data_IF_316936706276
#
_entry.id   IF_316936706276
#
_cell.length_a   1.000
_cell.length_b   1.000
_cell.length_c   1.000
_cell.angle_alpha   90.00
_cell.angle_beta   90.00
_cell.angle_gamma   90.00
#
_symmetry.space_group_name_H-M   'P 1'
#
loop_
_entity.id
_entity.type
_entity.pdbx_description
1 polymer ?
#
# COMPACT_ATOMS: atom_id res chain seq x y z
N UNK A 1 -40.02 22.00 32.70
CA UNK A 1 -39.59 23.40 32.50
C UNK A 1 -38.10 23.52 31.68
N UNK A 2 -37.51 22.17 32.07
CA UNK A 2 -36.00 22.13 31.70
C UNK A 2 -35.60 21.42 30.22
N UNK A 3 -36.32 21.15 29.63
CA UNK A 3 -35.95 20.96 27.67
C UNK A 3 -35.57 22.15 27.17
N UNK A 4 -35.63 23.64 27.53
CA UNK A 4 -35.54 24.40 26.48
C UNK A 4 -34.10 25.16 26.78
N UNK A 5 -33.46 25.29 27.73
CA UNK A 5 -32.27 25.35 27.65
C UNK A 5 -30.81 24.52 27.62
N UNK A 6 -31.48 22.88 27.09
CA UNK A 6 -29.86 22.22 26.80
C UNK A 6 -30.42 22.45 24.87
N UNK A 7 -31.57 23.07 24.17
CA UNK A 7 -31.67 23.18 23.16
C UNK A 7 -30.95 24.39 22.83
N UNK A 8 -31.14 25.53 23.45
CA UNK A 8 -30.65 26.74 22.86
C UNK A 8 -28.74 26.34 22.54
N UNK A 9 -28.29 25.64 23.50
CA UNK A 9 -26.92 25.39 23.97
C UNK A 9 -26.61 24.57 22.85
N UNK A 10 -27.39 23.42 22.03
CA UNK A 10 -26.85 22.69 20.37
C UNK A 10 -26.99 23.51 19.21
N UNK A 11 -27.74 24.25 19.50
CA UNK A 11 -28.21 25.24 18.27
C UNK A 11 -26.92 26.45 18.19
N UNK A 12 -27.06 27.17 19.28
CA UNK A 12 -25.98 28.19 19.26
C UNK A 12 -24.63 27.31 18.69
N UNK A 13 -24.27 26.36 19.38
CA UNK A 13 -22.60 25.36 19.19
C UNK A 13 -22.66 25.12 17.43
N UNK A 14 -23.76 24.51 17.15
CA UNK A 14 -23.75 24.47 16.13
C UNK A 14 -23.51 25.55 14.62
N UNK A 15 -24.08 26.94 15.07
CA UNK A 15 -23.86 27.97 14.34
C UNK A 15 -22.65 28.28 14.68
N UNK A 16 -22.20 28.41 15.62
CA UNK A 16 -21.06 29.12 15.84
C UNK A 16 -19.51 28.22 15.30
N UNK A 17 -20.20 26.57 15.22
CA UNK A 17 -19.27 25.51 14.56
C UNK A 17 -19.03 25.71 13.09
N UNK A 18 -20.37 25.84 12.75
CA UNK A 18 -20.27 26.24 10.93
C UNK A 18 -19.71 27.30 10.71
N UNK A 19 -19.73 28.39 11.53
CA UNK A 19 -19.03 29.99 11.11
C UNK A 19 -17.51 29.39 11.24
N UNK A 20 -17.34 28.95 11.78
CA UNK A 20 -15.21 28.62 12.03
C UNK A 20 -15.35 27.78 11.26
N UNK A 21 -16.07 26.54 10.90
CA UNK A 21 -15.72 25.50 9.92
C UNK A 21 -15.50 26.24 8.34
N UNK A 22 -16.43 27.38 8.19
CA UNK A 22 -16.62 28.03 6.94
C UNK A 22 -15.21 28.95 6.95
N UNK A 23 -15.15 29.62 7.81
CA UNK A 23 -13.83 30.67 8.46
C UNK A 23 -12.32 29.54 8.15
N UNK A 24 -12.24 28.66 8.53
CA UNK A 24 -11.11 27.93 8.51
C UNK A 24 -11.04 27.48 7.01
N UNK A 25 -12.14 27.10 6.11
CA UNK A 25 -12.08 26.42 4.10
C UNK A 25 -11.95 27.92 3.62
N UNK A 26 -12.12 29.04 4.04
CA UNK A 26 -11.29 30.12 3.73
C UNK A 26 -10.38 30.88 4.18
N UNK A 27 -9.51 30.57 4.83
CA UNK A 27 -8.20 30.98 4.74
C UNK A 27 -7.46 30.18 4.13
N UNK A 28 -7.56 29.27 3.63
CA UNK A 28 -6.88 28.46 2.25
C UNK A 28 -7.04 29.53 1.20
N UNK A 29 -8.57 30.15 0.90
CA UNK A 29 -8.74 30.44 -0.13
C UNK A 29 -8.11 32.41 -0.66
N UNK A 30 -8.25 32.64 0.89
CA UNK A 30 -7.93 34.13 1.19
C UNK A 30 -6.12 34.19 0.32
N UNK A 31 -5.77 33.38 1.48
CA UNK A 31 -4.07 33.02 1.09
C UNK A 31 -3.65 32.52 -0.62
N UNK A 32 -4.36 32.06 -0.88
CA UNK A 32 -4.49 32.39 -2.45
C UNK A 32 -4.96 32.83 -3.52
N UNK A 33 -4.95 34.67 -2.81
CA UNK A 33 -5.52 35.29 -3.17
C UNK A 33 -6.83 35.27 -4.22
N UNK A 34 -7.77 34.30 -3.67
CA UNK A 34 -8.86 34.05 -4.22
C UNK A 34 -10.21 35.15 -4.39
N UNK A 35 -10.86 35.68 -5.05
CA UNK A 35 -12.11 36.65 -4.90
C UNK A 35 -12.98 36.14 -3.61
N UNK A 36 -13.15 35.18 -3.43
CA UNK A 36 -14.16 34.28 -2.18
C UNK A 36 -13.08 34.10 -1.52
N UNK A 37 -12.79 34.54 0.09
CA UNK A 37 -11.98 34.42 1.10
C UNK A 37 -12.59 33.98 2.36
N UNK A 38 -11.91 34.50 3.45
CA UNK A 38 -12.32 34.05 4.59
C UNK A 38 -13.58 34.41 5.50
N UNK A 39 -14.40 35.55 4.95
CA UNK A 39 -15.60 36.08 4.98
C UNK A 39 -16.76 35.59 4.27
N UNK A 40 -16.15 35.12 2.80
CA UNK A 40 -17.63 34.91 2.14
C UNK A 40 -17.91 33.33 3.01
N UNK A 41 -16.63 32.23 3.15
CA UNK A 41 -17.16 31.22 3.56
C UNK A 41 -17.57 31.00 4.76
N UNK A 42 -17.09 31.89 5.78
CA UNK A 42 -18.25 32.10 7.23
C UNK A 42 -19.64 31.89 7.25
N UNK A 43 -19.89 32.92 6.21
CA UNK A 43 -20.88 33.94 6.19
C UNK A 43 -21.88 32.81 5.65
N UNK A 44 -21.69 31.88 4.39
CA UNK A 44 -22.10 30.67 3.74
C UNK A 44 -22.45 29.46 4.39
N UNK A 45 -21.52 29.08 5.18
CA UNK A 45 -21.60 27.82 6.15
C UNK A 45 -22.44 28.68 7.44
N UNK A 46 -22.72 29.78 7.64
CA UNK A 46 -23.23 30.20 8.74
C UNK A 46 -24.91 30.62 8.35
N UNK A 47 -24.83 31.06 7.55
CA UNK A 47 -26.54 30.90 6.52
C UNK A 47 -26.70 30.03 6.46
N UNK A 48 -26.45 28.50 5.67
CA UNK A 48 -26.69 27.47 5.62
C UNK A 48 -26.74 27.11 7.28
N UNK A 49 -26.30 26.93 8.31
CA UNK A 49 -26.63 26.40 9.46
C UNK A 49 -27.75 26.84 9.76
N UNK A 50 -28.50 28.14 9.98
CA UNK A 50 -29.62 28.72 10.29
C UNK A 50 -30.80 28.57 9.53
N UNK A 51 -30.84 28.00 8.23
CA UNK A 51 -31.76 27.66 7.33
C UNK A 51 -32.04 26.16 7.91
N UNK A 52 -31.06 25.47 8.55
CA UNK A 52 -30.85 24.00 8.82
C UNK A 52 -31.71 24.42 10.10
N UNK A 53 -31.34 24.60 11.03
CA UNK A 53 -31.90 24.75 12.48
C UNK A 53 -33.11 25.11 12.52
N UNK A 54 -33.68 26.40 11.33
CA UNK A 54 -34.95 26.71 11.46
C UNK A 54 -35.87 25.44 10.85
N UNK A 55 -35.28 24.81 10.21
CA UNK A 55 -36.10 23.56 9.74
C UNK A 55 -37.10 23.91 8.65
N UNK A 56 -36.27 25.00 7.57
CA UNK A 56 -37.10 25.25 6.25
C UNK A 56 -36.87 24.69 5.28
N UNK A 57 -37.21 23.48 4.65
CA UNK A 57 -36.35 23.04 3.34
C UNK A 57 -36.53 23.87 2.23
N UNK A 58 -37.66 24.91 1.84
CA UNK A 58 -37.78 25.64 1.16
C UNK A 58 -36.19 26.74 1.03
N UNK A 59 -35.88 27.30 2.85
CA UNK A 59 -34.84 28.18 2.65
C UNK A 59 -33.24 27.70 2.58
N UNK A 60 -33.53 26.72 2.58
CA UNK A 60 -32.39 25.35 1.83
C UNK A 60 -32.05 25.56 0.72
N UNK A 61 -33.36 25.20 0.08
CA UNK A 61 -33.14 25.13 -2.00
C UNK A 61 -32.67 26.44 -2.26
N UNK A 62 -33.70 27.65 -1.74
CA UNK A 62 -33.20 29.02 -2.00
C UNK A 62 -31.58 29.24 -1.46
N UNK A 63 -31.06 29.08 0.07
CA UNK A 63 -29.66 29.17 -0.27
C UNK A 63 -28.56 28.31 -1.04
N UNK A 64 -29.10 27.54 -1.20
CA UNK A 64 -28.17 26.62 -2.18
C UNK A 64 -27.89 26.97 -3.41
N UNK A 65 -29.59 27.70 -4.04
CA UNK A 65 -29.21 28.17 -5.51
C UNK A 65 -28.53 29.78 -4.93
N UNK A 66 -28.72 30.24 -4.27
CA UNK A 66 -28.02 31.64 -4.34
C UNK A 66 -26.64 31.65 -4.22
N UNK A 67 -25.86 30.79 -3.58
CA UNK A 67 -24.62 29.74 -3.68
C UNK A 67 -23.67 29.58 -5.03
N UNK A 68 -24.88 28.61 -5.44
CA UNK A 68 -24.92 28.31 -6.81
C UNK A 68 -24.85 28.86 -7.77
N UNK A 69 -25.15 30.10 -7.96
CA UNK A 69 -25.53 31.57 -8.78
C UNK A 69 -24.64 32.06 -8.57
N UNK A 70 -23.80 32.64 -7.45
CA UNK A 70 -22.97 33.28 -6.73
C UNK A 70 -21.17 32.51 -7.43
N UNK A 71 -21.69 31.05 -7.72
CA UNK A 71 -20.40 30.80 -7.70
C UNK A 71 -20.20 30.35 -9.29
N UNK A 72 -21.55 30.40 -9.91
CA UNK A 72 -21.41 30.64 -11.54
C UNK A 72 -20.94 31.89 -11.81
N UNK A 73 -21.54 32.74 -11.25
CA UNK A 73 -21.00 34.51 -11.54
C UNK A 73 -19.40 34.30 -11.70
N UNK A 74 -18.96 34.05 -10.20
CA UNK A 74 -17.45 34.17 -10.13
C UNK A 74 -16.79 33.09 -11.19
N UNK A 75 -17.27 31.59 -11.77
CA UNK A 75 -16.79 30.88 -12.63
C UNK A 75 -16.94 31.83 -14.02
N UNK A 76 -18.04 32.63 -14.76
CA UNK A 76 -18.17 33.18 -15.37
C UNK A 76 -16.94 34.47 -15.73
N UNK A 77 -16.61 35.08 -14.70
CA UNK A 77 -16.27 36.05 -14.44
C UNK A 77 -14.68 36.19 -14.64
N UNK A 78 -14.07 34.62 -14.00
CA UNK A 78 -12.95 33.91 -14.37
C UNK A 78 -12.57 33.39 -15.89
N UNK A 79 -13.69 33.66 -16.81
CA UNK A 79 -13.58 32.63 -17.83
C UNK A 79 -13.12 34.19 -18.64
N UNK A 80 -14.19 35.11 -18.42
CA UNK A 80 -13.82 36.90 -18.88
C UNK A 80 -12.69 37.08 -18.48
N UNK A 81 -11.96 37.16 -17.90
CA UNK A 81 -10.66 38.13 -17.12
C UNK A 81 -9.49 37.17 -17.23
N UNK A 82 -8.51 36.79 -18.23
CA UNK A 82 -7.79 36.22 -18.36
C UNK A 82 -6.47 36.19 -17.28
N UNK A 83 -6.63 37.60 -16.63
CA UNK A 83 -5.55 37.73 -15.61
C UNK A 83 -6.03 36.98 -14.36
N UNK A 84 -7.29 36.29 -14.14
CA UNK A 84 -8.21 35.97 -12.49
C UNK A 84 -7.56 34.55 -12.39
N UNK A 85 -7.62 33.90 -13.78
CA UNK A 85 -7.56 31.83 -14.21
C UNK A 85 -8.69 31.38 -13.90
N UNK A 86 -9.13 30.16 -13.90
CA UNK A 86 -10.54 29.64 -13.50
C UNK A 86 -10.43 29.61 -12.28
N UNK A 87 -11.30 29.97 -11.70
CA UNK A 87 -11.99 29.96 -10.77
C UNK A 87 -12.94 29.10 -10.21
N UNK A 88 -13.22 28.07 -10.97
CA UNK A 88 -14.37 26.73 -10.61
C UNK A 88 -14.26 26.13 -9.54
N UNK A 89 -12.75 25.69 -9.23
CA UNK A 89 -12.37 25.28 -7.76
C UNK A 89 -13.21 26.65 -6.35
N UNK A 90 -13.11 27.28 -6.61
CA UNK A 90 -13.79 28.55 -6.02
C UNK A 90 -15.08 28.61 -5.74
N UNK A 91 -15.85 28.21 -6.72
CA UNK A 91 -17.09 28.07 -7.14
C UNK A 91 -17.82 26.74 -6.32
N UNK A 92 -16.82 25.41 -6.77
CA UNK A 92 -17.51 24.41 -6.01
C UNK A 92 -17.40 24.59 -4.57
N UNK A 93 -15.95 25.00 -3.89
CA UNK A 93 -15.43 25.59 -2.71
C UNK A 93 -16.65 26.20 -1.67
N UNK A 94 -17.49 26.87 -2.51
CA UNK A 94 -18.83 27.78 -1.86
C UNK A 94 -19.49 26.71 -1.77
N UNK A 95 -19.95 25.83 -2.62
CA UNK A 95 -21.35 24.89 -2.52
C UNK A 95 -20.66 24.09 -1.02
N UNK A 96 -19.43 23.69 -0.56
CA UNK A 96 -18.99 22.56 0.13
C UNK A 96 -19.30 23.27 0.98
N UNK A 97 -18.99 24.71 1.42
CA UNK A 97 -18.92 24.62 2.60
C UNK A 97 -20.04 25.26 2.67
N UNK A 98 -21.66 25.73 2.18
CA UNK A 98 -22.37 25.62 2.12
C UNK A 98 -23.09 23.97 3.17
N UNK A 99 -22.66 22.98 2.27
CA UNK A 99 -23.19 21.92 2.58
C UNK A 99 -22.51 21.55 4.28
N UNK A 100 -21.22 21.89 4.35
CA UNK A 100 -20.63 22.12 5.49
C UNK A 100 -21.65 22.52 6.52
N UNK A 101 -22.44 23.61 6.25
CA UNK A 101 -22.87 24.39 7.44
C UNK A 101 -24.31 23.72 7.24
N UNK A 102 -24.69 22.87 6.41
CA UNK A 102 -26.09 22.55 6.58
C UNK A 102 -25.45 20.71 7.22
N UNK A 103 -24.56 19.84 7.31
CA UNK A 103 -24.26 18.87 8.25
C UNK A 103 -24.04 19.31 9.55
N UNK A 104 -23.66 20.56 9.66
CA UNK A 104 -23.32 21.17 11.47
C UNK A 104 -24.52 21.22 11.39
N UNK A 105 -25.57 22.23 10.75
CA UNK A 105 -26.91 22.83 11.48
C UNK A 105 -27.92 21.44 11.60
N UNK A 106 -27.43 20.18 10.79
CA UNK A 106 -28.27 19.16 10.90
C UNK A 106 -27.83 18.01 12.11
N UNK A 107 -27.03 18.65 12.79
CA UNK A 107 -26.30 18.06 14.08
C UNK A 107 -25.19 16.62 13.92
N UNK A 108 -24.85 16.60 12.32
CA UNK A 108 -24.02 15.91 11.72
C UNK A 108 -22.35 16.23 12.13
N UNK A 109 -21.80 16.91 13.61
CA UNK A 109 -21.12 17.35 13.70
C UNK A 109 -19.83 16.46 12.80
N UNK A 110 -19.69 15.28 13.41
CA UNK A 110 -18.31 14.68 12.60
C UNK A 110 -18.21 14.64 10.75
N UNK A 111 -19.39 14.32 10.63
CA UNK A 111 -19.82 14.61 8.92
C UNK A 111 -19.17 15.93 8.47
N UNK A 112 -19.43 17.11 9.14
CA UNK A 112 -19.30 18.56 8.82
C UNK A 112 -18.19 19.11 9.16
N UNK A 113 -17.14 18.22 10.30
CA UNK A 113 -16.00 18.78 10.05
C UNK A 113 -15.00 18.20 9.13
N UNK A 114 -15.23 16.65 8.98
CA UNK A 114 -14.21 15.86 7.79
C UNK A 114 -14.04 16.54 6.87
N UNK A 115 -15.82 16.89 6.10
CA UNK A 115 -15.82 17.57 5.00
C UNK A 115 -15.10 18.81 4.82
N UNK A 116 -15.35 19.53 5.77
CA UNK A 116 -14.76 21.06 5.79
C UNK A 116 -12.95 20.73 6.04
N UNK A 117 -12.78 19.48 6.75
CA UNK A 117 -10.76 19.04 6.84
C UNK A 117 -10.30 18.46 5.78
N UNK A 118 -11.10 17.09 5.19
CA UNK A 118 -10.77 17.18 3.76
C UNK A 118 -10.78 17.83 2.27
N UNK A 119 -11.75 19.02 2.52
CA UNK A 119 -12.17 19.84 1.17
C UNK A 119 -10.67 20.88 1.57
N UNK A 120 -10.53 21.16 2.66
CA UNK A 120 -9.11 22.29 3.14
C UNK A 120 -8.13 21.38 2.74
N UNK A 121 -8.00 20.17 3.02
CA UNK A 121 -6.56 19.50 2.37
C UNK A 121 -6.40 19.55 1.18
N UNK A 122 -7.43 19.30 0.32
CA UNK A 122 -7.26 19.19 -1.08
C UNK A 122 -6.73 20.47 -1.57
N UNK A 123 -7.69 21.73 -1.13
CA UNK A 123 -7.21 22.70 -1.56
C UNK A 123 -6.01 23.70 -1.42
N UNK A 124 -5.52 23.21 -0.18
CA UNK A 124 -3.91 23.63 0.62
C UNK A 124 -3.06 22.74 -0.56
N UNK A 125 -2.94 21.17 -0.94
CA UNK A 125 -2.19 20.39 -1.36
C UNK A 125 -2.60 20.70 -3.14
N UNK A 126 -3.24 21.55 -3.69
CA UNK A 126 -3.55 21.61 -5.11
C UNK A 126 -2.26 22.19 -5.48
N UNK A 127 -1.31 22.36 -5.32
CA UNK A 127 0.28 22.45 -6.28
C UNK A 127 1.10 21.12 -6.25
N UNK A 128 1.34 20.53 -5.35
CA UNK A 128 1.52 19.30 -4.81
C UNK A 128 1.04 18.51 -5.82
N UNK A 129 -0.80 18.26 -5.58
CA UNK A 129 -1.57 17.34 -6.28
C UNK A 129 -1.06 17.39 -7.98
N UNK A 130 -0.83 18.82 -8.51
CA UNK A 130 -0.55 19.06 -9.61
C UNK A 130 0.50 19.24 -10.27
N UNK A 131 1.82 18.83 -9.30
CA UNK A 131 3.18 18.74 -9.71
C UNK A 131 3.37 17.17 -9.79
N UNK A 132 2.98 16.55 -8.75
CA UNK A 132 2.38 15.44 -8.81
C UNK A 132 2.29 14.51 -10.26
N UNK A 133 0.45 15.28 -10.57
CA UNK A 133 -0.10 14.35 -12.00
C UNK A 133 0.67 14.58 -12.86
N UNK A 134 1.60 16.05 -13.12
CA UNK A 134 2.00 16.40 -14.15
C UNK A 134 3.78 15.37 -14.31
N UNK A 135 4.18 15.67 -12.62
CA UNK A 135 5.46 14.63 -13.06
C UNK A 135 5.49 13.01 -13.40
N UNK A 136 4.29 12.38 -13.18
CA UNK A 136 4.11 11.19 -13.52
C UNK A 136 4.12 10.78 -15.51
N UNK A 137 4.82 9.84 -15.64
CA UNK A 137 4.94 9.49 -17.16
C UNK A 137 3.51 8.47 -17.73
N UNK A 138 3.56 8.43 -18.60
CA UNK A 138 2.24 8.01 -19.31
C UNK A 138 1.94 6.39 -18.51
N UNK A 139 3.03 5.40 -18.57
CA UNK A 139 3.34 4.50 -18.04
C UNK A 139 2.98 4.29 -16.62
N UNK A 140 3.25 5.67 -15.46
CA UNK A 140 2.98 5.33 -14.29
C UNK A 140 2.03 5.84 -13.70
N UNK A 141 0.88 6.37 -14.88
CA UNK A 141 -0.42 7.36 -14.76
C UNK A 141 -0.78 5.65 -15.26
N UNK A 142 -0.92 4.78 -16.11
CA UNK A 142 -1.59 3.88 -16.39
C UNK A 142 -1.61 2.71 -15.23
N UNK A 143 -0.20 2.47 -14.74
CA UNK A 143 -0.04 1.68 -13.65
C UNK A 143 -0.79 2.06 -12.18
N UNK A 144 -1.03 3.28 -12.14
CA UNK A 144 -1.72 3.51 -10.84
C UNK A 144 -3.07 3.69 -10.95
N UNK A 145 -3.31 3.97 -11.64
CA UNK A 145 -5.17 3.66 -12.58
C UNK A 145 -5.49 2.03 -12.50
N UNK A 146 -4.63 1.23 -13.55
CA UNK A 146 -4.63 -0.41 -13.08
C UNK A 146 -4.95 -0.42 -11.57
N UNK A 147 -3.65 -0.09 -10.99
CA UNK A 147 -4.07 -0.33 -9.76
C UNK A 147 -5.01 -0.23 -9.09
N UNK A 148 -5.26 1.25 -8.80
CA UNK A 148 -6.79 1.80 -8.70
C UNK A 148 -7.86 0.68 -8.79
N UNK A 149 -8.24 0.22 -10.19
CA UNK A 149 -9.16 -0.71 -10.32
C UNK A 149 -9.12 -2.21 -9.95
N UNK A 150 -8.04 -2.24 -9.43
CA UNK A 150 -7.77 -3.50 -8.66
C UNK A 150 -8.24 -3.59 -7.53
N UNK A 151 -7.74 -2.16 -6.70
CA UNK A 151 -7.93 -2.35 -5.61
C UNK A 151 -9.37 -1.40 -5.15
N UNK A 152 -10.19 -0.72 -5.74
CA UNK A 152 -10.77 0.22 -5.51
C UNK A 152 -12.29 -0.11 -6.20
N UNK A 153 -12.04 -1.01 -7.25
CA UNK A 153 -13.49 -1.64 -8.37
C UNK A 153 -13.70 -3.17 -8.24
N UNK A 154 -12.25 -3.48 -8.02
CA UNK A 154 -12.31 -5.44 -8.51
C UNK A 154 -12.84 -5.37 -6.83
N UNK A 155 -11.88 -5.36 -6.19
CA UNK A 155 -12.14 -5.44 -4.47
C UNK A 155 -13.87 -5.42 -4.22
N UNK A 156 -13.79 -4.82 -4.11
CA UNK A 156 -15.19 -4.61 -3.32
C UNK A 156 -16.47 -5.87 -3.98
N UNK A 157 -16.10 -5.82 -5.65
CA UNK A 157 -17.23 -6.59 -6.28
C UNK A 157 -16.82 -8.20 -6.02
N UNK A 158 -15.82 -8.79 -5.51
CA UNK A 158 -16.06 -9.87 -5.04
C UNK A 158 -16.85 -10.38 -4.02
N UNK A 159 -17.25 -11.47 -4.16
CA UNK A 159 -17.88 -12.22 -2.89
C UNK A 159 -17.36 -12.02 -1.57
N UNK A 160 -17.97 -11.77 -0.46
CA UNK A 160 -18.16 -11.83 1.20
C UNK A 160 -18.10 -13.13 1.22
N UNK A 161 -16.99 -13.35 2.17
CA UNK A 161 -16.76 -14.80 2.68
C UNK A 161 -16.43 -15.86 1.70
N UNK A 162 -16.43 -17.08 2.43
CA UNK A 162 -15.78 -18.46 1.56
C UNK A 162 -16.65 -18.82 0.93
N UNK A 163 -15.92 -19.27 -0.49
CA UNK A 163 -16.39 -19.88 -1.76
C UNK A 163 -16.10 -21.39 -1.64
N UNK A 164 -16.82 -22.77 -2.04
CA UNK A 164 -16.41 -23.55 -1.64
C UNK A 164 -15.66 -23.96 -3.06
N UNK A 165 -14.47 -23.79 -3.63
CA UNK A 165 -14.05 -24.53 -4.71
C UNK A 165 -12.99 -25.93 -5.10
N UNK A 166 -13.81 -26.45 -6.07
CA UNK A 166 -13.49 -27.86 -5.54
C UNK A 166 -13.33 -28.22 -7.19
N UNK A 167 -12.92 -29.49 -7.38
CA UNK A 167 -13.22 -30.53 -8.54
C UNK A 167 -12.91 -31.59 -8.08
N UNK A 168 -13.52 -32.86 -8.78
CA UNK A 168 -13.24 -33.99 -8.11
C UNK A 168 -13.08 -34.61 -7.02
N UNK A 169 -14.44 -34.21 -6.13
CA UNK A 169 -14.27 -34.74 -4.73
C UNK A 169 -13.55 -33.83 -3.93
N UNK A 170 -12.82 -33.18 -3.83
CA UNK A 170 -12.34 -32.32 -2.63
C UNK A 170 -12.74 -30.95 -2.66
N UNK A 171 -13.03 -30.15 -2.09
CA UNK A 171 -13.78 -28.68 -1.99
C UNK A 171 -12.54 -28.11 -0.91
N UNK A 172 -12.22 -27.14 -1.20
CA UNK A 172 -11.36 -25.98 -0.77
C UNK A 172 -12.18 -24.73 0.27
N UNK A 173 -12.50 -23.91 1.05
CA UNK A 173 -13.37 -23.10 0.80
C UNK A 173 -12.00 -22.16 0.92
N UNK A 174 -12.60 -20.85 -0.17
CA UNK A 174 -11.19 -20.04 -0.36
C UNK A 174 -11.76 -18.47 0.38
N UNK A 175 -11.66 -16.89 0.30
CA UNK A 175 -11.99 -16.24 0.60
C UNK A 175 -11.60 -15.38 -0.81
N UNK A 176 -12.32 -15.40 -1.33
CA UNK A 176 -11.85 -14.51 -2.83
C UNK A 176 -11.26 -12.77 -2.14
N UNK A 177 -11.62 -12.11 -1.52
CA UNK A 177 -11.61 -10.95 -1.23
C UNK A 177 -10.49 -10.74 -0.06
N UNK A 178 -10.04 -11.91 0.61
CA UNK A 178 -8.89 -12.23 1.13
C UNK A 178 -7.34 -12.38 0.33
N UNK A 179 -8.12 -13.30 -1.02
CA UNK A 179 -6.96 -13.79 -1.53
C UNK A 179 -6.66 -12.54 -2.63
N UNK A 180 -7.41 -11.92 -2.98
CA UNK A 180 -7.36 -10.80 -3.90
C UNK A 180 -6.81 -9.45 -2.96
N UNK A 181 -7.20 -9.19 -1.92
CA UNK A 181 -6.32 -7.80 -0.88
C UNK A 181 -4.70 -8.13 -0.90
N UNK A 182 -4.38 -9.51 -0.84
CA UNK A 182 -3.15 -9.81 -0.74
C UNK A 182 -2.28 -9.78 -2.35
N UNK A 183 -3.20 -9.91 -3.05
CA UNK A 183 -2.67 -9.42 -4.24
C UNK A 183 -2.73 -7.90 -4.57
N UNK A 184 -3.58 -6.99 -4.04
CA UNK A 184 -3.70 -5.37 -3.91
C UNK A 184 -2.63 -5.56 -3.01
N UNK A 185 -2.58 -5.73 -2.09
CA UNK A 185 -1.20 -5.96 -1.06
C UNK A 185 0.21 -5.65 -1.67
N UNK A 186 0.45 -6.97 -2.17
CA UNK A 186 2.04 -7.42 -3.00
C UNK A 186 1.68 -6.33 -3.83
N UNK A 187 0.88 -6.13 -4.86
CA UNK A 187 0.83 -4.72 -5.92
C UNK A 187 1.13 -3.60 -5.87
N UNK A 188 0.54 -3.38 -4.04
CA UNK A 188 0.68 -1.63 -3.47
C UNK A 188 2.50 -1.53 -2.77
N UNK A 189 2.83 -2.77 -2.26
CA UNK A 189 4.54 -2.72 -2.04
C UNK A 189 5.35 -2.28 -3.19
N UNK A 190 4.71 -2.76 -4.50
CA UNK A 190 5.59 -2.51 -5.73
C UNK A 190 5.75 -0.98 -5.83
N UNK A 191 4.77 -0.72 -6.06
CA UNK A 191 4.33 0.37 -6.16
C UNK A 191 4.78 1.73 -5.65
N UNK A 192 4.80 1.58 -4.13
CA UNK A 192 5.41 2.18 -3.29
C UNK A 192 7.11 2.50 -3.46
N UNK A 193 7.40 0.95 -3.56
CA UNK A 193 9.07 0.43 -3.65
C UNK A 193 9.31 1.14 -4.98
N UNK A 194 8.67 1.46 -6.41
CA UNK A 194 9.47 2.20 -7.44
C UNK A 194 8.92 3.85 -7.16
N UNK A 195 8.00 4.18 -6.40
CA UNK A 195 8.00 5.32 -6.04
C UNK A 195 9.73 5.75 -5.28
N UNK A 196 9.61 4.79 -4.04
CA UNK A 196 11.24 5.25 -3.37
C UNK A 196 12.16 4.93 -4.69
N UNK A 197 12.64 3.91 -5.13
CA UNK A 197 13.69 4.05 -5.77
C UNK A 197 13.86 5.04 -6.77
N UNK A 198 12.54 5.35 -7.85
CA UNK A 198 12.83 6.36 -8.81
C UNK A 198 13.07 8.12 -7.66
N UNK A 199 12.65 8.30 -6.74
CA UNK A 199 12.49 9.66 -6.07
C UNK A 199 14.49 9.38 -5.59
N UNK A 200 15.00 8.28 -4.75
CA UNK A 200 15.80 8.46 -4.41
C UNK A 200 17.07 8.13 -5.67
N UNK A 201 16.52 8.37 -6.72
CA UNK A 201 17.39 8.26 -7.95
C UNK A 201 18.59 7.16 -8.22
N UNK A 202 18.46 5.59 -7.56
CA UNK A 202 19.17 4.45 -7.79
C UNK A 202 20.26 4.41 -6.97
N UNK A 203 20.75 5.93 -6.13
CA UNK A 203 22.19 5.50 -6.02
C UNK A 203 22.67 4.50 -4.46
N UNK A 204 23.29 3.97 -4.58
CA UNK A 204 23.62 2.92 -3.54
C UNK A 204 23.10 1.72 -3.23
N UNK A 205 24.07 0.83 -2.20
CA UNK A 205 23.64 -0.50 -2.56
C UNK A 205 22.26 -1.12 -1.56
N UNK A 206 22.22 0.01 -0.60
CA UNK A 206 21.02 -0.02 0.37
C UNK A 206 19.36 0.10 -0.74
N UNK A 207 19.49 0.96 -1.50
CA UNK A 207 18.32 1.46 -2.38
C UNK A 207 18.16 0.67 -3.16
N UNK A 208 19.51 0.12 -4.41
CA UNK A 208 19.43 -0.88 -5.34
C UNK A 208 19.37 -2.16 -4.43
N UNK A 209 19.57 -2.92 -3.46
CA UNK A 209 19.31 -4.28 -3.13
C UNK A 209 17.84 -4.52 -1.81
N UNK A 210 18.20 -3.65 -1.44
CA UNK A 210 16.91 -3.64 -0.52
C UNK A 210 15.46 -2.99 -1.14
N UNK A 211 15.54 -2.11 -1.88
CA UNK A 211 14.39 -1.43 -2.31
C UNK A 211 14.07 -2.43 -3.75
N UNK A 212 15.22 -2.49 -4.29
CA UNK A 212 15.13 -3.40 -5.53
C UNK A 212 14.53 -4.57 -5.17
N UNK A 213 15.22 -4.96 -3.82
CA UNK A 213 14.50 -6.37 -3.07
C UNK A 213 12.98 -6.55 -3.64
N UNK A 214 12.54 -5.70 -2.54
CA UNK A 214 10.88 -5.30 -2.79
C UNK A 214 9.69 -5.53 -3.87
N UNK A 215 10.53 -4.52 -4.69
CA UNK A 215 10.41 -4.80 -6.10
C UNK A 215 9.95 -6.32 -6.60
N UNK A 216 11.66 -6.55 -7.04
CA UNK A 216 11.72 -8.08 -7.54
C UNK A 216 13.33 -8.18 -7.00
N UNK A 217 13.49 -9.44 -5.68
CA UNK A 217 14.32 -9.92 -5.75
C UNK A 217 15.48 -10.43 -6.60
N UNK A 218 14.61 -10.87 -7.86
CA UNK A 218 15.33 -11.85 -8.88
C UNK A 218 15.80 -10.79 -10.06
N UNK A 219 15.06 -9.93 -10.33
CA UNK A 219 15.54 -8.85 -11.16
C UNK A 219 17.02 -8.24 -10.24
N UNK A 220 17.17 -7.66 -8.76
CA UNK A 220 18.50 -7.29 -8.24
C UNK A 220 19.91 -8.91 -8.60
N UNK A 221 19.58 -10.02 -8.56
CA UNK A 221 20.32 -10.91 -9.06
C UNK A 221 21.00 -10.99 -10.21
N UNK A 222 20.13 -10.54 -11.53
CA UNK A 222 20.08 -10.60 -12.57
C UNK A 222 21.21 -9.04 -12.68
N UNK A 223 20.16 -8.12 -12.33
CA UNK A 223 21.22 -6.79 -12.86
C UNK A 223 22.56 -7.34 -11.99
N UNK A 224 22.70 -7.55 -11.10
CA UNK A 224 24.04 -7.65 -10.19
C UNK A 224 24.94 -9.08 -10.80
N UNK A 225 24.13 -9.93 -11.60
CA UNK A 225 25.52 -10.80 -12.48
C UNK A 225 25.63 -10.02 -13.66
N UNK A 226 24.81 -8.90 -14.62
CA UNK A 226 25.37 -8.53 -15.56
C UNK A 226 26.40 -7.07 -15.04
N UNK A 227 25.83 -7.24 -13.79
CA UNK A 227 27.52 -5.92 -13.19
C UNK A 227 28.75 -6.62 -13.45
N UNK A 228 28.56 -7.75 -12.30
CA UNK A 228 29.48 -8.19 -11.98
C UNK A 228 30.24 -8.93 -12.96
N UNK A 229 29.98 -9.03 -14.31
CA UNK A 229 30.37 -9.44 -15.91
C UNK A 229 31.24 -8.18 -16.38
N UNK A 230 30.61 -7.19 -16.68
CA UNK A 230 30.91 -5.62 -16.46
C UNK A 230 32.24 -5.08 -15.93
N UNK A 231 32.29 -5.79 -14.67
CA UNK A 231 33.28 -5.27 -13.47
C UNK A 231 33.63 -6.28 -12.60
N UNK A 232 34.53 -6.92 -12.82
CA UNK A 232 34.85 -8.21 -11.87
C UNK A 232 35.04 -7.83 -10.88
N UNK A 233 35.24 -6.63 -10.32
CA UNK A 233 36.01 -5.89 -8.89
C UNK A 233 34.60 -5.41 -7.91
N UNK A 234 33.23 -5.58 -8.58
CA UNK A 234 32.10 -5.11 -8.05
C UNK A 234 31.20 -6.27 -7.61
N UNK A 235 31.63 -7.41 -7.14
CA UNK A 235 31.66 -8.51 -6.86
C UNK A 235 30.91 -8.90 -5.32
N UNK A 236 31.73 -7.85 -4.29
CA UNK A 236 31.15 -7.13 -2.85
C UNK A 236 29.98 -6.47 -3.10
N UNK A 237 29.92 -5.74 -3.53
CA UNK A 237 28.41 -4.79 -3.57
C UNK A 237 27.97 -5.36 -4.29
N UNK A 238 27.74 -6.08 -5.33
CA UNK A 238 26.39 -7.24 -6.00
C UNK A 238 26.17 -8.12 -4.98
N UNK A 239 26.69 -9.06 -4.15
CA UNK A 239 26.45 -9.79 -2.74
C UNK A 239 26.11 -9.03 -2.15
N UNK A 240 26.63 -8.17 -1.76
CA UNK A 240 25.57 -6.86 -0.66
C UNK A 240 24.50 -6.78 -0.79
N UNK A 241 24.24 -6.28 -2.38
CA UNK A 241 23.25 -5.95 -2.32
C UNK A 241 21.96 -7.46 -2.82
N UNK A 242 22.34 -8.37 -3.10
CA UNK A 242 21.17 -9.53 -3.28
C UNK A 242 20.81 -9.88 -1.79
N UNK A 243 21.92 -10.10 -0.47
CA UNK A 243 21.44 -9.91 0.60
C UNK A 243 20.39 -9.05 0.88
N UNK A 244 20.83 -7.53 0.75
CA UNK A 244 19.87 -6.79 1.10
C UNK A 244 18.33 -6.98 0.58
N UNK A 245 18.20 -7.71 -0.68
CA UNK A 245 17.32 -7.93 -1.56
C UNK A 245 16.59 -9.49 -0.96
N UNK A 246 17.34 -9.72 0.26
CA UNK A 246 16.72 -11.19 0.72
C UNK A 246 16.20 -10.25 2.03
N UNK A 247 16.78 -9.81 2.60
CA UNK A 247 16.36 -8.47 3.87
C UNK A 247 14.87 -8.28 3.23
N UNK A 248 14.32 -7.46 2.38
CA UNK A 248 13.81 -6.76 1.89
C UNK A 248 12.17 -8.41 1.54
N UNK A 249 12.81 -9.17 1.15
CA UNK A 249 11.76 -10.01 1.02
C UNK A 249 11.72 -10.72 2.15
N UNK A 250 12.28 -11.25 2.78
CA UNK A 250 11.96 -11.73 4.68
C UNK A 250 10.92 -10.46 5.67
N UNK A 251 11.21 -9.07 5.31
CA UNK A 251 10.35 -8.11 5.52
C UNK A 251 8.89 -8.19 5.55
N UNK A 252 8.81 -8.24 3.84
CA UNK A 252 7.77 -8.25 3.21
C UNK A 252 7.06 -9.80 3.92
N UNK A 253 7.95 -10.73 3.18
CA UNK A 253 7.22 -12.19 4.54
C UNK A 253 6.65 -11.97 6.03
N UNK A 254 7.14 -11.67 6.43
CA UNK A 254 6.69 -10.87 7.79
C UNK A 254 5.70 -10.13 8.22
N UNK A 255 5.98 -8.90 7.32
CA UNK A 255 4.63 -7.83 7.08
C UNK A 255 2.80 -8.42 6.56
N UNK A 256 3.52 -9.34 5.90
CA UNK A 256 2.10 -9.92 5.05
C UNK A 256 1.82 -11.22 6.59
N UNK A 257 2.77 -11.85 7.39
CA UNK A 257 2.52 -12.97 8.10
C UNK A 257 1.44 -12.29 9.02
N UNK A 258 2.30 -11.12 9.70
CA UNK A 258 1.30 -10.05 10.99
C UNK A 258 0.36 -9.00 10.62
N UNK A 259 0.21 -8.71 9.45
CA UNK A 259 -0.34 -7.81 9.18
C UNK A 259 -2.28 -8.31 8.36
N UNK A 260 -2.19 -9.46 8.69
CA UNK A 260 -3.49 -10.39 7.63
C UNK A 260 -3.93 -11.20 8.90
N UNK A 261 -2.92 -11.62 10.13
CA UNK A 261 -3.19 -12.39 11.11
C UNK A 261 -3.83 -11.71 12.68
N UNK A 262 -4.19 -10.26 12.86
CA UNK A 262 -4.12 -9.38 13.63
C UNK A 262 -4.77 -10.31 15.16
N UNK A 263 -5.82 -11.03 14.58
CA UNK A 263 -6.27 -12.01 15.40
C UNK A 263 -5.96 -13.09 16.28
N UNK A 264 -5.18 -13.76 15.89
CA UNK A 264 -4.12 -15.01 15.81
C UNK A 264 -2.60 -14.89 15.88
N UNK A 265 -1.69 -13.83 16.22
CA UNK A 265 -0.75 -13.69 15.65
C UNK A 265 0.29 -14.60 15.23
N UNK A 266 1.00 -14.95 14.03
CA UNK A 266 2.00 -16.11 14.04
C UNK A 266 3.35 -15.28 14.22
N UNK A 267 3.20 -15.01 15.86
CA UNK A 267 4.42 -14.91 16.42
C UNK A 267 6.06 -15.65 16.22
N UNK A 268 6.21 -16.87 16.15
CA UNK A 268 6.48 -18.41 15.51
C UNK A 268 7.45 -17.57 14.38
N UNK A 269 7.01 -16.88 13.89
CA UNK A 269 7.55 -16.36 12.35
C UNK A 269 8.84 -15.06 12.72
N UNK A 270 8.37 -14.32 13.47
CA UNK A 270 8.71 -12.95 14.09
C UNK A 270 11.01 -13.62 13.62
N UNK A 271 11.23 -14.22 15.02
CA UNK A 271 12.82 -14.27 15.70
C UNK A 271 13.22 -15.33 13.97
N UNK A 272 12.53 -15.86 13.10
CA UNK A 272 13.97 -16.39 12.42
C UNK A 272 13.34 -15.48 10.98
N UNK A 273 12.19 -14.99 10.85
CA UNK A 273 12.36 -13.98 9.92
C UNK A 273 13.37 -12.33 10.03
N UNK A 274 13.25 -12.27 11.35
CA UNK A 274 13.94 -10.82 11.82
C UNK A 274 15.34 -11.60 11.78
N UNK A 275 15.55 -13.04 11.83
CA UNK A 275 17.02 -13.33 12.15
C UNK A 275 18.04 -13.48 10.30
N UNK A 276 17.25 -13.10 9.33
CA UNK A 276 16.88 -13.14 8.01
C UNK A 276 17.38 -12.14 7.69
N UNK A 277 16.64 -10.76 8.20
CA UNK A 277 16.50 -9.73 7.91
C UNK A 277 17.99 -9.15 8.74
N UNK A 278 18.51 -9.50 9.48
CA UNK A 278 19.14 -8.34 10.89
C UNK A 278 20.77 -9.18 10.22
N UNK A 279 20.65 -10.42 9.74
CA UNK A 279 21.74 -11.13 8.91
C UNK A 279 21.95 -10.86 7.68
N UNK A 280 21.50 -10.33 6.57
CA UNK A 280 21.42 -10.33 5.80
C UNK A 280 22.11 -8.54 5.78
N UNK A 281 21.08 -7.58 6.78
CA UNK A 281 21.86 -6.33 7.04
C UNK A 281 23.51 -6.60 7.52
N UNK A 282 23.30 -7.29 8.56
CA UNK A 282 24.93 -6.97 9.25
C UNK A 282 25.77 -8.00 8.21
N UNK A 283 25.45 -8.67 7.38
CA UNK A 283 26.81 -9.05 6.81
C UNK A 283 26.82 -8.15 5.29
N UNK A 284 25.70 -7.78 4.85
CA UNK A 284 26.23 -6.62 3.37
C UNK A 284 26.86 -5.16 4.21
N UNK A 285 26.71 -4.94 5.69
CA UNK A 285 27.53 -3.64 5.89
C UNK A 285 28.97 -4.46 6.16
N UNK A 286 29.47 -5.65 6.27
CA UNK A 286 31.01 -5.58 6.70
C UNK A 286 31.09 -5.96 5.53
N UNK A 287 30.47 -6.85 4.33
CA UNK A 287 30.85 -6.91 2.99
C UNK A 287 30.69 -5.51 1.64
N UNK A 288 29.80 -4.67 2.11
CA UNK A 288 29.35 -3.82 0.93
C UNK A 288 30.82 -3.21 0.93
N UNK A 289 31.57 -2.67 -0.62
CA UNK A 289 32.27 -1.34 -0.87
C UNK A 289 31.05 -0.19 -0.94
N UNK A 290 30.50 0.18 -0.30
CA UNK A 290 29.88 2.15 -0.21
C UNK A 290 29.79 2.66 -1.07
N UNK A 291 31.14 2.91 -1.54
CA UNK A 291 31.89 3.76 -2.41
C UNK A 291 31.28 3.58 -3.96
N UNK A 292 30.80 2.21 -4.03
CA UNK A 292 30.23 2.41 -5.48
C UNK A 292 28.80 2.24 -5.90
N UNK A 293 28.69 2.42 -7.15
CA UNK A 293 27.09 2.57 -7.18
C UNK A 293 26.83 2.38 -8.37
N UNK A 294 25.44 1.31 -8.36
CA UNK A 294 25.17 0.93 -9.41
C UNK A 294 23.91 1.35 -10.01
N UNK A 295 22.91 2.13 -10.67
CA UNK A 295 21.98 2.51 -11.65
C UNK A 295 21.18 1.54 -11.97
N UNK A 296 19.97 1.23 -11.18
CA UNK A 296 18.75 0.53 -11.26
C UNK A 296 18.08 0.79 -11.29
N UNK A 297 17.82 0.64 -12.99
CA UNK A 297 16.57 1.10 -14.08
C UNK A 297 14.75 0.45 -13.32
N UNK A 298 14.57 0.79 -12.80
CA UNK A 298 12.71 0.07 -13.17
C UNK A 298 12.08 0.92 -14.07
N UNK A 299 11.76 -0.20 -15.02
CA UNK A 299 10.64 -0.06 -16.06
C UNK A 299 9.49 0.26 -15.57
N UNK A 300 8.68 -0.26 -15.28
CA UNK A 300 7.32 -0.06 -14.58
C UNK A 300 7.13 0.02 -12.87
N UNK A 301 6.18 0.67 -12.22
CA UNK A 301 5.88 0.73 -11.16
C UNK A 301 4.69 -0.36 -10.82
N UNK A 302 4.10 -1.40 -11.64
CA UNK A 302 3.53 -2.17 -11.68
C UNK A 302 2.75 -2.56 -12.80
N UNK A 303 3.34 -3.77 -13.14
CA UNK A 303 2.19 -4.72 -14.74
C UNK A 303 1.03 -5.36 -14.48
N UNK A 304 -0.09 -5.38 -14.81
CA UNK A 304 -1.19 -6.14 -15.13
C UNK A 304 -1.44 -7.51 -14.70
N UNK A 305 -0.43 -7.71 -15.45
CA UNK A 305 0.05 -9.04 -16.20
C UNK A 305 0.35 -10.14 -15.15
N UNK A 306 1.42 -9.47 -14.84
CA UNK A 306 2.09 -9.85 -13.63
C UNK A 306 1.18 -9.74 -12.33
N UNK A 307 0.28 -9.04 -11.67
CA UNK A 307 -0.42 -8.96 -10.60
C UNK A 307 -1.46 -10.18 -10.99
N UNK A 308 -2.35 -10.13 -11.98
CA UNK A 308 -3.02 -11.48 -12.21
C UNK A 308 -2.37 -12.57 -12.71
N UNK A 309 -1.02 -12.44 -13.21
CA UNK A 309 0.04 -13.93 -12.95
C UNK A 309 -0.18 -14.62 -11.65
N UNK A 310 0.54 -13.48 -10.89
CA UNK A 310 0.56 -13.57 -9.72
C UNK A 310 -0.31 -14.45 -8.80
N UNK A 311 -1.48 -13.47 -8.97
CA UNK A 311 -3.27 -14.22 -8.23
C UNK A 311 -3.69 -15.79 -8.57
N UNK A 312 -2.93 -15.79 -10.05
CA UNK A 312 -3.21 -17.30 -11.12
C UNK A 312 -2.92 -18.13 -9.78
N UNK A 313 -1.05 -17.97 -10.16
CA UNK A 313 0.16 -18.53 -9.04
C UNK A 313 -0.86 -19.05 -7.96
N UNK A 314 -0.87 -17.71 -6.88
CA UNK A 314 -0.84 -17.72 -5.78
C UNK A 314 -2.94 -18.56 -5.24
N UNK A 315 -3.60 -18.40 -6.36
CA UNK A 315 -4.88 -19.70 -5.93
C UNK A 315 -4.56 -21.00 -6.23
N UNK A 316 -3.40 -21.16 -7.50
CA UNK A 316 -2.82 -22.59 -7.60
C UNK A 316 -1.88 -23.38 -6.32
N UNK A 317 -1.14 -22.30 -6.02
CA UNK A 317 -0.71 -22.72 -4.62
C UNK A 317 -1.34 -23.16 -3.72
N UNK A 318 -2.81 -22.02 -3.19
CA UNK A 318 -3.81 -22.34 -2.02
C UNK A 318 -4.27 -23.61 -2.40
N UNK A 319 -4.47 -23.98 -3.36
CA UNK A 319 -5.52 -25.02 -3.93
C UNK A 319 -4.76 -26.67 -3.72
N UNK A 320 -3.15 -26.22 -4.27
CA UNK A 320 -2.49 -27.56 -4.65
C UNK A 320 -2.29 -27.82 -2.84
N UNK A 321 -1.65 -26.55 -2.33
CA UNK A 321 -1.13 -26.72 -0.87
C UNK A 321 -2.72 -27.50 0.07
N UNK A 322 -3.56 -27.11 0.04
CA UNK A 322 -4.70 -27.54 0.88
C UNK A 322 -5.32 -29.03 0.59
N UNK A 323 -4.55 -29.14 -0.87
CA UNK A 323 -4.70 -30.55 -1.59
C UNK A 323 -3.79 -31.81 -1.00
N UNK A 324 -2.12 -31.25 -0.86
CA UNK A 324 -1.25 -31.71 -0.30
C UNK A 324 -1.55 -32.19 1.21
N UNK A 325 -2.34 -30.79 2.10
CA UNK A 325 -2.51 -30.93 3.49
C UNK A 325 -3.67 -32.22 3.25
N UNK A 326 -4.67 -32.39 2.68
CA UNK A 326 -5.18 -32.91 3.40
C UNK A 326 -5.82 -34.55 2.68
N UNK A 327 -4.17 -34.49 1.90
CA UNK A 327 -4.10 -35.99 1.46
C UNK A 327 -3.12 -36.69 2.23
N UNK A 328 -1.81 -35.73 2.30
CA UNK A 328 -0.54 -36.44 2.56
C UNK A 328 -0.01 -35.81 3.75
N UNK A 329 -1.13 -35.01 4.68
CA UNK A 329 -0.68 -34.32 5.85
C UNK A 329 0.20 -33.24 5.88
N UNK A 330 0.63 -32.57 7.03
CA UNK A 330 1.31 -31.73 7.12
C UNK A 330 2.84 -32.10 6.48
N UNK A 331 3.76 -32.93 6.36
CA UNK A 331 4.65 -33.62 5.28
C UNK A 331 4.18 -32.52 4.12
N UNK A 332 3.32 -32.87 3.24
CA UNK A 332 2.86 -32.69 1.94
C UNK A 332 2.77 -31.21 1.77
N UNK A 333 2.01 -30.61 2.93
CA UNK A 333 2.16 -29.07 2.63
C UNK A 333 3.38 -28.51 2.56
N UNK A 334 4.21 -29.36 4.16
CA UNK A 334 5.81 -28.44 3.43
C UNK A 334 6.58 -28.55 2.48
N UNK A 335 6.62 -29.91 1.68
CA UNK A 335 6.61 -29.87 0.40
C UNK A 335 6.10 -28.82 -0.97
N UNK A 336 5.05 -28.87 -0.57
CA UNK A 336 4.22 -27.89 -1.58
C UNK A 336 4.82 -26.16 -1.41
N UNK A 337 4.80 -26.09 0.24
CA UNK A 337 5.67 -24.98 0.46
C UNK A 337 6.86 -24.40 0.45
N UNK A 338 7.61 -25.48 0.44
CA UNK A 338 9.23 -25.57 -0.29
C UNK A 338 8.76 -25.76 -1.63
N UNK A 339 8.25 -26.01 -2.53
CA UNK A 339 8.34 -25.80 -4.16
C UNK A 339 7.15 -24.74 -4.55
N UNK A 340 6.64 -24.59 -3.88
CA UNK A 340 6.06 -22.99 -4.20
C UNK A 340 6.69 -22.12 -3.83
N UNK A 341 7.91 -21.64 -2.71
CA UNK A 341 8.75 -20.71 -2.65
C UNK A 341 9.57 -20.72 -3.24
N UNK A 342 9.63 -21.52 -4.49
CA UNK A 342 10.66 -21.42 -5.67
C UNK A 342 10.34 -20.60 -6.96
N UNK A 343 9.11 -20.35 -6.92
CA UNK A 343 8.52 -19.84 -8.32
C UNK A 343 8.09 -18.42 -7.28
N UNK A 344 7.66 -18.64 -6.41
CA UNK A 344 6.92 -16.66 -5.76
C UNK A 344 6.91 -17.11 -3.60
N UNK A 345 7.93 -16.97 -2.91
CA UNK A 345 7.91 -16.60 -1.53
C UNK A 345 6.76 -15.98 -1.17
N UNK A 346 6.03 -14.90 -1.63
CA UNK A 346 5.23 -14.19 -1.75
C UNK A 346 4.12 -14.47 -2.05
N UNK A 347 3.96 -15.86 -2.56
CA UNK A 347 2.51 -16.53 -2.85
C UNK A 347 2.78 -17.87 -2.20
N UNK A 348 3.96 -18.10 -1.48
CA UNK A 348 4.18 -19.33 -0.76
C UNK A 348 3.13 -18.90 0.95
N UNK A 349 4.18 -17.74 1.58
CA UNK A 349 4.20 -17.14 2.64
C UNK A 349 2.60 -16.76 3.18
N UNK A 350 2.17 -16.36 1.68
CA UNK A 350 0.51 -15.93 1.62
C UNK A 350 -0.38 -16.91 1.93
N UNK A 351 0.04 -17.92 1.09
CA UNK A 351 -0.78 -19.38 1.09
C UNK A 351 -1.24 -20.07 2.34
N UNK A 352 0.63 -19.96 3.28
CA UNK A 352 0.44 -20.50 4.61
C UNK A 352 -0.22 -19.36 5.38
N UNK A 353 -0.75 -17.76 5.57
CA UNK A 353 -1.34 -17.27 6.00
C UNK A 353 -2.80 -17.44 5.93
N UNK A 354 -3.35 -17.70 4.27
CA UNK A 354 -4.99 -17.86 4.65
C UNK A 354 -5.20 -19.18 5.06
N UNK A 355 -4.62 -20.35 4.57
CA UNK A 355 -4.83 -21.74 5.00
C UNK A 355 -4.79 -21.43 6.57
N UNK A 356 -4.07 -21.01 7.47
CA UNK A 356 -4.13 -20.80 8.83
C UNK A 356 -5.73 -20.05 8.93
N UNK A 357 -5.88 -18.59 8.55
CA UNK A 357 -6.47 -18.17 9.28
C UNK A 357 -7.86 -18.94 8.98
N UNK A 358 -8.16 -19.84 7.91
CA UNK A 358 -9.37 -20.69 7.46
C UNK A 358 -9.82 -21.69 8.51
N UNK A 359 -8.33 -21.73 9.42
CA UNK A 359 -8.05 -23.01 10.56
C UNK A 359 -8.22 -24.58 9.88
N UNK A 360 -7.60 -24.43 8.51
CA UNK A 360 -6.95 -25.37 7.57
C UNK A 360 -5.78 -25.76 8.32
N UNK A 361 -4.89 -24.88 8.82
CA UNK A 361 -3.31 -25.39 9.87
C UNK A 361 -3.16 -25.04 10.75
N UNK A 362 -2.46 -25.59 11.48
CA UNK A 362 -1.77 -24.80 12.77
C UNK A 362 -1.19 -24.29 12.61
N UNK A 363 -0.80 -23.28 13.94
CA UNK A 363 0.21 -22.02 13.58
C UNK A 363 1.56 -22.96 13.59
N UNK A 364 1.93 -23.87 13.99
CA UNK A 364 3.92 -24.04 13.94
C UNK A 364 3.89 -24.63 12.24
N UNK A 365 2.57 -25.24 12.01
CA UNK A 365 2.47 -25.78 10.35
C UNK A 365 2.82 -24.17 9.39
N UNK A 366 2.08 -23.46 9.82
CA UNK A 366 2.18 -22.16 8.85
C UNK A 366 3.42 -21.60 9.00
N UNK A 367 4.31 -21.22 10.24
CA UNK A 367 5.11 -20.85 10.80
C UNK A 367 6.23 -21.53 9.90
N UNK A 368 6.53 -22.86 9.75
CA UNK A 368 7.36 -23.31 9.19
C UNK A 368 7.53 -23.29 7.73
N UNK A 369 6.20 -23.12 6.95
CA UNK A 369 6.07 -22.81 5.49
C UNK A 369 5.74 -21.60 5.30
N UNK A 370 6.21 -21.14 5.89
CA UNK A 370 6.54 -19.26 5.58
C UNK A 370 8.10 -19.86 5.49
N UNK A 371 8.85 -20.25 6.53
CA UNK A 371 10.37 -20.16 6.30
C UNK A 371 10.70 -21.10 5.38
N UNK A 372 10.02 -21.93 4.99
CA UNK A 372 10.22 -23.18 3.84
C UNK A 372 10.31 -22.20 2.66
N UNK A 373 9.33 -21.50 2.36
CA UNK A 373 8.80 -20.79 1.15
C UNK A 373 10.22 -19.17 1.61
N UNK A 374 10.87 -19.37 2.31
CA UNK A 374 11.66 -18.11 2.39
C UNK A 374 13.12 -18.28 2.15
N UNK A 375 13.29 -19.96 2.46
CA UNK A 375 14.60 -20.94 1.94
C UNK A 375 14.53 -21.26 0.92
N UNK A 376 13.42 -21.34 0.50
CA UNK A 376 13.55 -21.73 -1.25
C UNK A 376 14.10 -20.30 -2.16
N UNK A 377 13.57 -19.46 -1.78
CA UNK A 377 13.62 -18.02 -1.93
C UNK A 377 15.08 -17.64 -2.06
N UNK A 378 15.79 -18.13 -1.11
CA UNK A 378 17.27 -17.82 -1.31
C UNK A 378 17.82 -18.89 -1.49
N UNK A 379 17.40 -19.82 -1.47
CA UNK A 379 18.32 -21.05 -2.30
C UNK A 379 17.69 -20.56 -4.05
N UNK A 380 16.84 -20.12 -4.30
CA UNK A 380 16.49 -19.65 -5.96
C UNK A 380 17.86 -18.41 -6.75
N UNK A 381 18.02 -17.61 -5.45
CA UNK A 381 19.15 -16.57 -5.76
C UNK A 381 19.99 -16.99 -5.69
N UNK A 382 20.79 -17.71 -4.94
CA UNK A 382 22.29 -18.23 -4.93
C UNK A 382 22.30 -19.12 -5.93
N UNK A 383 21.63 -20.04 -6.76
CA UNK A 383 21.49 -20.29 -7.77
C UNK A 383 21.67 -19.79 -9.16
N UNK A 384 20.55 -19.14 -9.23
CA UNK A 384 20.78 -17.63 -10.19
C UNK A 384 22.18 -17.28 -9.98
N UNK A 385 22.52 -17.05 -8.79
CA UNK A 385 24.00 -16.48 -8.72
C UNK A 385 25.16 -17.12 -9.11
N UNK A 386 24.43 -18.70 -9.04
CA UNK A 386 25.96 -19.30 -9.30
C UNK A 386 26.15 -19.55 -11.37
N UNK A 387 25.28 -18.89 -11.95
CA UNK A 387 25.41 -18.95 -13.42
C UNK A 387 26.32 -17.71 -13.77
N UNK A 388 27.25 -17.35 -12.66
CA UNK A 388 28.10 -16.16 -12.91
C UNK A 388 29.51 -16.55 -13.33
N UNK A 389 29.95 -16.14 -14.53
CA UNK A 389 31.41 -16.74 -14.79
C UNK A 389 31.96 -16.01 -14.02
N UNK A 390 31.92 -14.94 -12.43
CA UNK A 390 32.90 -15.01 -11.67
C UNK A 390 32.86 -16.19 -10.37
N UNK A 391 33.58 -16.57 -10.31
CA UNK A 391 33.37 -17.77 -9.13
C UNK A 391 33.47 -17.26 -7.55
N UNK A 392 34.46 -16.08 -7.49
CA UNK A 392 34.56 -15.51 -6.34
C UNK A 392 33.09 -14.94 -5.90
N UNK A 393 32.55 -14.42 -6.48
CA UNK A 393 30.97 -14.16 -6.51
C UNK A 393 30.05 -15.03 -6.27
N UNK A 394 29.82 -15.84 -7.45
CA UNK A 394 28.99 -17.45 -6.98
C UNK A 394 29.07 -17.96 -5.86
N UNK A 395 30.58 -17.92 -5.50
CA UNK A 395 30.74 -18.81 -3.68
C UNK A 395 30.87 -17.70 -3.08
N UNK A 396 30.44 -16.60 -2.79
CA UNK A 396 30.34 -16.02 -1.50
C UNK A 396 29.19 -15.53 -1.28
N UNK A 397 28.27 -15.28 -2.59
CA UNK A 397 26.69 -16.01 -2.25
C UNK A 397 26.08 -17.02 -1.86
N UNK A 398 26.97 -18.04 -2.64
CA UNK A 398 26.38 -19.64 -1.74
C UNK A 398 26.78 -19.56 -0.58
N UNK A 399 27.81 -19.26 -0.03
CA UNK A 399 28.21 -19.04 1.54
C UNK A 399 27.53 -18.16 2.52
N UNK A 400 27.46 -16.90 2.10
CA UNK A 400 26.56 -16.03 3.23
C UNK A 400 24.95 -16.56 3.18
N UNK A 401 24.23 -17.12 1.78
CA UNK A 401 23.13 -17.56 1.68
C UNK A 401 22.92 -18.94 2.72
N UNK A 402 23.85 -19.71 2.73
CA UNK A 402 24.15 -21.00 3.57
C UNK A 402 24.24 -20.13 4.83
N UNK A 403 25.05 -19.74 5.58
CA UNK A 403 24.92 -18.74 6.73
C UNK A 403 23.46 -18.52 7.11
N UNK A 404 22.68 -17.48 6.16
CA UNK A 404 21.42 -17.18 6.50
C UNK A 404 20.46 -18.73 6.88
N UNK A 405 20.38 -19.76 5.76
CA UNK A 405 19.66 -20.92 5.77
C UNK A 405 20.10 -21.52 7.31
N UNK A 406 21.23 -21.26 8.01
CA UNK A 406 22.10 -21.92 9.36
C UNK A 406 20.77 -21.74 10.45
N UNK A 407 21.65 -19.68 10.51
CA UNK A 407 20.87 -19.13 11.31
C UNK A 407 19.24 -19.09 11.65
N UNK A 408 18.80 -18.76 10.44
CA UNK A 408 17.34 -19.38 10.06
C UNK A 408 16.72 -20.29 10.48
N UNK A 409 17.79 -21.37 10.53
CA UNK A 409 17.41 -23.05 10.92
C UNK A 409 17.51 -23.21 12.41
N UNK A 410 18.43 -22.37 13.27
CA UNK A 410 18.68 -22.38 14.80
C UNK A 410 17.36 -21.39 15.19
N UNK A 411 17.00 -20.40 14.63
CA UNK A 411 16.27 -19.74 15.28
C UNK A 411 14.77 -20.39 15.27
N UNK A 412 14.52 -20.62 14.30
CA UNK A 412 12.96 -21.74 14.18
C UNK A 412 13.14 -23.22 15.59
N UNK A 413 14.47 -23.55 15.16
CA UNK A 413 14.29 -24.57 16.40
C UNK A 413 14.12 -23.89 17.98
N UNK A 414 14.74 -22.98 17.76
CA UNK A 414 14.84 -22.27 19.36
C UNK A 414 13.41 -21.58 19.92
N UNK A 415 12.52 -21.49 18.49
CA UNK A 415 10.89 -21.13 19.07
C UNK A 415 9.99 -22.22 18.95
N UNK A 416 10.47 -23.49 18.56
CA UNK A 416 9.67 -24.08 18.16
C UNK A 416 9.82 -25.61 19.22
N UNK A 417 10.73 -25.55 19.60
CA UNK A 417 11.38 -26.25 20.53
C UNK A 417 10.75 -25.23 22.46
#
# INVERSE_FOLDING_TARGET
MNSVGLAIDGDLLRIVLAGALGLFLGLEREWSHKSAGIRTFSLISLLAAVFTVLDQPLLLAIGGLFVAVQGLLLAVQGLLVEESGLSLTTSVSMLVAYGVGVLVGAGRLVEGVTVAVLSSLLLVLKRELHSFAWGMSREELRSTTEFAVLAFVIYPLLPAGDVPIGAAGFEVAVEPRVIWLMVVTVAGIGIVNYAIVNSYGGRGIAITGFFGGLASSTAVVGTMLDHVRQRPSSASYAVAAILLADAAMAVRNLGIALAFTIEAPLFGAIVPLAAVVLGSFLIAGVIADWDEEVEMELESPFSLRNALGFGAIFLLIVVAGAFAEAHLGTAGFYATAALSGLVSSAGAATSAVVLYRTGSLEHDVAVIAILLATVSSLVVKAALAATSPNREFARQVAIWTGVLVAVTGVATAAVLL
#
